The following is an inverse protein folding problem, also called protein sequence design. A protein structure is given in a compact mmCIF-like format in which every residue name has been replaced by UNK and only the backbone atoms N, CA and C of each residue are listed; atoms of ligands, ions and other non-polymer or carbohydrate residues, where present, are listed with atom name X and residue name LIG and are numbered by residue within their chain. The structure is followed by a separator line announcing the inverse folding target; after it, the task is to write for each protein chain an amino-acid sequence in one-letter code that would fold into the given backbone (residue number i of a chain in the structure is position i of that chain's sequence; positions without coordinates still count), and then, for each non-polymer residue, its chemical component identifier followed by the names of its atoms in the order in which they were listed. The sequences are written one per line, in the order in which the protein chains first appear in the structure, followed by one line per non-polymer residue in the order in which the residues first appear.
data_IF_163996309197
#
_entry.id   IF_163996309197
#
_cell.length_a   1.000
_cell.length_b   1.000
_cell.length_c   1.000
_cell.angle_alpha   90.00
_cell.angle_beta   90.00
_cell.angle_gamma   90.00
#
_symmetry.space_group_name_H-M   'P 1'
#
loop_
_entity.id
_entity.type
_entity.pdbx_description
1 polymer ?
#
# COMPACT_ATOMS: atom_id res chain seq x y z
N UNK A 1 -10.72 15.98 13.05
CA UNK A 1 -10.61 14.50 13.06
C UNK A 1 -9.36 14.80 11.90
N UNK A 2 -8.48 14.17 12.53
CA UNK A 2 -7.22 13.86 11.58
C UNK A 2 -7.57 12.13 10.86
N UNK A 3 -8.29 12.46 9.83
CA UNK A 3 -8.05 11.29 9.24
C UNK A 3 -6.57 10.61 9.11
N UNK A 4 -6.11 9.42 9.32
CA UNK A 4 -5.13 8.88 9.35
C UNK A 4 -4.91 8.66 7.72
N UNK A 5 -4.65 9.07 7.09
CA UNK A 5 -4.01 8.70 5.23
C UNK A 5 -3.39 7.66 5.11
N UNK A 6 -3.92 6.56 5.02
CA UNK A 6 -3.39 5.09 4.38
C UNK A 6 -3.13 5.11 3.38
N UNK A 7 -2.05 4.51 2.22
CA UNK A 7 -2.12 4.46 1.34
C UNK A 7 -2.11 2.44 0.93
N UNK A 8 -2.81 2.57 -0.15
CA UNK A 8 -2.34 0.88 -0.43
C UNK A 8 -1.39 0.92 -1.85
N UNK A 9 -0.86 -0.03 -1.88
CA UNK A 9 0.15 -0.10 -2.91
C UNK A 9 0.30 -1.65 -3.15
N UNK A 10 0.06 -2.31 -4.64
CA UNK A 10 0.42 -3.39 -5.14
C UNK A 10 1.86 -3.45 -6.01
N UNK A 11 2.16 -4.26 -6.21
CA UNK A 11 3.32 -4.52 -6.82
C UNK A 11 3.70 -5.51 -7.66
N UNK A 12 4.28 -5.07 -8.55
CA UNK A 12 4.54 -6.00 -9.81
C UNK A 12 6.45 -6.14 -10.13
N UNK A 13 6.24 -7.30 -10.58
CA UNK A 13 8.16 -7.31 -11.07
C UNK A 13 8.81 -5.90 -11.77
N UNK A 14 7.86 -5.23 -12.27
CA UNK A 14 8.53 -3.78 -13.26
C UNK A 14 7.50 -2.34 -13.13
N UNK A 15 6.97 -3.00 -11.41
CA UNK A 15 5.81 -1.51 -11.69
C UNK A 15 5.22 -1.96 -10.21
N UNK A 16 4.77 -0.68 -9.76
CA UNK A 16 3.45 -0.90 -8.65
C UNK A 16 2.81 0.57 -8.95
N UNK A 17 1.45 -0.05 -8.58
CA UNK A 17 0.18 0.69 -8.65
C UNK A 17 0.21 1.21 -6.95
N UNK A 18 -0.32 2.95 -6.70
CA UNK A 18 -0.70 3.27 -5.39
C UNK A 18 -1.54 3.87 -5.65
N UNK A 19 -2.93 3.64 -4.18
CA UNK A 19 -4.11 4.62 -4.00
C UNK A 19 -3.60 5.41 -3.12
N UNK A 20 -4.38 6.48 -2.85
CA UNK A 20 -3.80 7.48 -1.62
C UNK A 20 -5.26 8.01 -1.30
N UNK A 21 -6.49 7.81 -1.71
CA UNK A 21 -7.67 8.17 -1.33
C UNK A 21 -8.07 7.10 -1.74
N UNK A 22 -10.13 7.53 -1.29
CA UNK A 22 -11.16 7.06 -1.34
C UNK A 22 -11.92 6.86 -2.84
N UNK A 23 -11.34 8.79 -3.27
CA UNK A 23 -11.85 9.41 -4.60
C UNK A 23 -10.83 8.79 -5.78
N UNK A 24 -10.13 7.97 -5.77
CA UNK A 24 -9.56 7.25 -6.90
C UNK A 24 -8.48 8.17 -7.30
N UNK A 25 -7.42 8.62 -6.85
CA UNK A 25 -6.11 9.42 -7.10
C UNK A 25 -5.18 7.78 -6.69
N UNK A 26 -5.21 7.59 -7.96
CA UNK A 26 -4.14 5.75 -8.30
C UNK A 26 -3.14 6.75 -9.34
N UNK A 27 -1.78 6.16 -8.97
CA UNK A 27 -0.91 6.05 -9.63
C UNK A 27 -0.13 4.85 -9.91
N UNK A 28 0.63 4.87 -11.43
CA UNK A 28 1.22 4.13 -11.63
C UNK A 28 2.54 4.17 -11.58
N UNK A 29 3.50 3.51 -11.07
CA UNK A 29 5.07 3.69 -10.93
C UNK A 29 5.98 2.29 -11.52
N UNK A 30 6.94 2.95 -11.91
CA UNK A 30 7.87 1.71 -12.67
C UNK A 30 8.77 1.66 -11.15
N UNK A 31 8.84 -0.16 -10.61
CA UNK A 31 9.65 -0.59 -9.80
C UNK A 31 11.10 -0.32 -9.91
N UNK A 32 11.19 0.97 -9.73
CA UNK A 32 13.12 1.06 -9.84
C UNK A 32 13.43 2.28 -8.98
N UNK A 33 14.48 2.80 -8.89
CA UNK A 33 14.98 3.89 -8.40
C UNK A 33 14.00 5.39 -8.52
N UNK A 34 13.91 5.46 -9.64
CA UNK A 34 12.95 6.43 -10.42
C UNK A 34 11.84 6.79 -9.83
N UNK A 35 10.92 5.44 -10.12
CA UNK A 35 9.38 5.59 -9.55
C UNK A 35 9.27 5.60 -8.14
N UNK A 36 10.33 5.25 -7.47
CA UNK A 36 10.42 5.66 -5.86
C UNK A 36 10.81 7.02 -5.84
N UNK A 37 11.51 7.27 -6.03
CA UNK A 37 11.55 9.35 -6.35
C UNK A 37 10.09 10.07 -6.60
N UNK A 38 9.53 9.39 -7.63
CA UNK A 38 8.50 10.16 -8.25
C UNK A 38 7.09 10.03 -7.39
N UNK A 39 7.13 8.32 -6.53
CA UNK A 39 6.03 8.26 -4.91
C UNK A 39 6.45 9.41 -4.22
N UNK A 40 8.07 9.44 -3.65
CA UNK A 40 8.17 10.36 -2.75
C UNK A 40 7.57 11.67 -3.35
N UNK A 41 8.10 12.19 -4.33
CA UNK A 41 7.81 13.81 -4.61
C UNK A 41 6.26 14.02 -4.86
N UNK A 42 5.81 13.02 -4.54
CA UNK A 42 3.70 13.11 -4.24
C UNK A 42 3.36 14.51 -3.44
N UNK A 43 2.66 15.50 -3.47
CA UNK A 43 2.45 16.48 -2.78
C UNK A 43 1.62 15.84 -1.27
N UNK A 44 0.71 14.95 -1.30
CA UNK A 44 0.32 14.01 -0.26
C UNK A 44 1.59 13.04 -0.08
N UNK A 45 2.42 13.17 -0.29
CA UNK A 45 3.56 11.77 0.37
C UNK A 45 4.32 12.79 1.09
N UNK A 46 5.27 13.96 0.41
CA UNK A 46 6.00 15.10 0.49
C UNK A 46 5.66 16.24 1.54
N UNK A 47 4.01 16.46 2.23
CA UNK A 47 3.68 16.97 3.32
C UNK A 47 3.70 15.71 4.54
N UNK A 48 3.84 14.87 4.29
CA UNK A 48 3.77 13.47 5.15
C UNK A 48 2.32 13.76 5.76
N UNK A 49 1.77 13.83 5.25
CA UNK A 49 -0.07 13.61 5.61
C UNK A 49 -0.08 12.14 5.55
N UNK A 50 0.56 10.73 5.38
CA UNK A 50 0.84 9.49 5.34
C UNK A 50 0.92 9.20 6.60
N UNK A 51 0.15 8.33 7.19
CA UNK A 51 -0.26 7.31 8.61
C UNK A 51 0.79 6.11 8.41
N UNK A 52 0.30 5.64 7.51
CA UNK A 52 0.65 4.00 6.62
C UNK A 52 0.91 3.65 5.51
N UNK A 53 2.29 3.17 4.94
CA UNK A 53 1.86 2.14 3.03
C UNK A 53 1.45 1.13 3.67
N UNK A 54 1.06 0.51 2.72
CA UNK A 54 0.17 -0.86 2.56
C UNK A 54 1.04 -1.50 1.45
N UNK A 55 1.21 -2.61 1.81
CA UNK A 55 1.96 -2.99 0.78
C UNK A 55 1.81 -4.73 -0.04
N UNK A 56 1.09 -4.99 -0.44
CA UNK A 56 0.63 -6.83 -0.89
C UNK A 56 2.03 -7.13 -1.73
N UNK A 57 2.33 -8.30 -0.85
CA UNK A 57 3.98 -9.02 -1.21
C UNK A 57 3.52 -9.98 -2.08
N UNK A 58 3.55 -9.72 -3.75
CA UNK A 58 3.99 -10.59 -4.81
C UNK A 58 5.30 -10.98 -4.40
N UNK A 59 5.83 -11.97 -4.14
CA UNK A 59 7.30 -12.25 -4.20
C UNK A 59 8.35 -11.29 -3.45
N UNK A 60 9.56 -11.50 -4.00
CA UNK A 60 10.59 -10.36 -3.44
C UNK A 60 10.73 -8.97 -4.30
N UNK A 61 9.59 -8.19 -4.82
CA UNK A 61 9.85 -7.55 -5.75
C UNK A 61 9.23 -6.12 -4.28
N UNK A 62 8.66 -6.51 -3.62
CA UNK A 62 8.55 -5.17 -3.13
C UNK A 62 9.27 -4.62 -2.11
N UNK A 63 10.66 -5.03 -1.83
CA UNK A 63 11.46 -5.44 -0.94
C UNK A 63 12.25 -4.01 -0.46
N UNK A 64 12.97 -3.66 -1.85
CA UNK A 64 13.79 -1.96 -2.31
C UNK A 64 12.63 -1.03 -2.12
N UNK A 65 11.25 -1.38 -2.34
CA UNK A 65 10.17 -0.17 -2.19
C UNK A 65 10.14 0.28 -0.50
N UNK A 66 9.52 -0.88 0.23
CA UNK A 66 9.70 -1.17 1.50
C UNK A 66 11.26 0.01 1.89
N UNK A 67 12.26 -0.90 1.91
CA UNK A 67 13.73 -0.36 2.39
C UNK A 67 13.58 1.42 1.91
N UNK A 68 13.04 2.00 1.09
CA UNK A 68 12.88 3.60 0.75
C UNK A 68 12.52 4.08 1.40
N UNK A 69 11.34 3.67 1.65
CA UNK A 69 9.86 3.98 2.27
C UNK A 69 10.21 3.96 3.86
N UNK A 70 10.89 3.49 4.38
CA UNK A 70 11.36 3.25 5.73
C UNK A 70 12.48 4.25 6.43
N UNK A 71 13.70 4.37 4.77
CA UNK A 71 14.62 4.77 5.21
C UNK A 71 13.95 7.11 4.78
N UNK A 72 12.71 6.87 4.57
CA UNK A 72 12.43 8.03 4.19
C UNK A 72 11.84 8.58 5.59
N UNK A 73 11.33 7.51 6.85
CA UNK A 73 10.85 7.75 7.93
C UNK A 73 9.72 7.24 7.43
N UNK A 74 8.21 6.62 6.82
CA UNK A 74 7.15 6.10 7.00
C UNK A 74 7.27 5.06 7.39
N UNK A 75 6.23 4.53 8.12
CA UNK A 75 5.45 3.07 8.75
C UNK A 75 5.10 2.71 7.33
N UNK A 76 5.32 1.30 7.68
CA UNK A 76 4.85 0.25 6.05
C UNK A 76 4.73 -1.28 6.57
N UNK A 77 3.37 -1.82 6.11
CA UNK A 77 2.72 -2.86 6.48
C UNK A 77 3.11 -3.55 5.34
N UNK A 78 3.42 -4.86 5.16
CA UNK A 78 3.77 -5.53 4.58
C UNK A 78 2.86 -6.73 4.50
N UNK A 79 1.73 -6.66 3.44
CA UNK A 79 0.79 -7.73 3.64
C UNK A 79 0.39 -8.90 2.41
N UNK A 80 0.30 -10.14 3.49
CA UNK A 80 0.31 -11.52 2.13
C UNK A 80 -0.80 -11.63 1.61
N UNK A 81 -0.69 -11.55 0.41
CA UNK A 81 -1.72 -11.60 -0.95
C UNK A 81 -2.99 -12.46 -0.37
N UNK A 82 -2.31 -13.75 0.05
CA UNK A 82 -3.57 -15.15 0.68
C UNK A 82 -4.71 -14.07 1.67
N UNK A 83 -3.93 -13.41 2.36
CA UNK A 83 -4.79 -12.74 3.27
C UNK A 83 -5.85 -11.65 2.91
N UNK A 84 -5.26 -10.86 1.60
CA UNK A 84 -5.96 -10.01 1.47
C UNK A 84 -7.05 -11.02 0.29
N UNK A 85 -6.77 -11.63 -0.44
CA UNK A 85 -8.13 -12.58 -0.68
C UNK A 85 -8.89 -13.30 0.27
N UNK A 86 -8.84 -13.86 1.38
CA UNK A 86 -9.37 -14.05 2.06
C UNK A 86 -10.63 -13.39 2.71
N UNK A 87 -9.84 -12.03 2.90
CA UNK A 87 -10.64 -11.19 3.23
C UNK A 87 -11.83 -10.42 2.80
N UNK A 88 -11.24 -10.51 1.34
CA UNK A 88 -12.36 -9.79 0.19
C UNK A 88 -13.40 -10.96 -0.01
N UNK A 89 -13.15 -12.09 0.19
CA UNK A 89 -14.29 -13.08 0.24
C UNK A 89 -15.38 -13.09 1.82
N UNK A 90 -14.58 -13.01 2.58
CA UNK A 90 -15.86 -13.00 3.92
C UNK A 90 -16.30 -11.64 4.07
N UNK A 91 -15.78 -10.51 3.15
CA UNK A 91 -16.72 -9.42 3.38
C UNK A 91 -17.38 -9.42 2.05
N UNK A 92 -17.63 -10.13 1.00
CA UNK A 92 -18.66 -9.99 -0.34
C UNK A 92 -18.14 -9.47 -1.13
N UNK A 93 -16.78 -8.90 -1.41
CA UNK A 93 -16.09 -8.34 -2.21
C UNK A 93 -15.68 -9.37 -3.25
N UNK A 94 -16.83 -9.38 -4.44
CA UNK A 94 -16.23 -9.86 -5.47
C UNK A 94 -15.31 -8.98 -6.41
N UNK A 95 -13.90 -9.63 -6.26
CA UNK A 95 -13.05 -8.62 -7.07
C UNK A 95 -13.28 -8.97 -8.65
N UNK A 96 -12.82 -7.61 -9.09
CA UNK A 96 -11.78 -7.47 -10.38
C UNK A 96 -12.04 -5.78 -10.78
N UNK A 97 -10.86 -5.45 -10.37
CA UNK A 97 -9.98 -4.43 -11.67
C UNK A 97 -8.83 -3.98 -10.72
N UNK A 98 -7.60 -4.42 -11.36
CA UNK A 98 -6.21 -3.77 -10.73
C UNK A 98 -6.25 -2.49 -9.65
N UNK A 99 -7.04 -1.60 -10.38
CA UNK A 99 -7.21 -0.46 -9.53
C UNK A 99 -7.33 -0.69 -8.35
N UNK A 100 -8.76 -1.75 -7.99
CA UNK A 100 -9.11 -2.30 -7.07
C UNK A 100 -8.14 -2.92 -5.60
N UNK A 101 -7.50 -2.74 -5.87
CA UNK A 101 -6.20 -4.21 -5.06
C UNK A 101 -6.09 -3.01 -3.98
N UNK A 102 -5.22 -2.35 -4.49
CA UNK A 102 -4.72 -1.27 -3.72
C UNK A 102 -5.68 -0.40 -2.52
N UNK A 103 -6.73 -0.24 -3.59
CA UNK A 103 -8.23 0.13 -2.42
C UNK A 103 -8.77 -1.04 -1.10
N UNK A 104 -9.00 -2.28 -1.88
CA UNK A 104 -9.43 -3.34 -0.72
C UNK A 104 -7.99 -3.26 0.43
N UNK A 105 -6.57 -3.10 0.00
CA UNK A 105 -5.57 -3.67 1.02
C UNK A 105 -5.70 -2.23 2.19
N UNK A 106 -5.98 -1.22 1.72
CA UNK A 106 -6.18 -0.23 2.58
C UNK A 106 -7.40 -0.08 3.38
N UNK A 107 -8.19 -0.60 2.73
CA UNK A 107 -9.91 -1.01 3.43
C UNK A 107 -9.71 -2.47 4.50
N UNK A 108 -9.10 -3.04 3.88
CA UNK A 108 -8.53 -4.20 5.26
C UNK A 108 -8.32 -3.41 6.17
N UNK A 109 -6.89 -2.92 5.99
CA UNK A 109 -6.65 -2.27 7.40
C UNK A 109 -7.02 -1.18 8.06
N UNK A 110 -7.91 -0.42 7.53
CA UNK A 110 -8.99 0.55 8.16
C UNK A 110 -9.51 -0.42 8.60
N UNK A 111 -10.67 -1.13 8.27
CA UNK A 111 -11.52 -2.18 9.49
C UNK A 111 -10.87 -2.87 10.05
N UNK A 112 -9.64 -3.04 10.31
CA UNK A 112 -8.93 -4.55 11.22
C UNK A 112 -8.46 -3.65 12.25
N UNK A 113 -8.57 -2.42 12.23
CA UNK A 113 -8.13 -1.41 13.56
C UNK A 113 -6.58 -1.37 13.78
N UNK A 114 -5.97 -1.64 12.58
CA UNK A 114 -4.63 -2.00 12.39
C UNK A 114 -4.08 -2.89 13.50
N UNK A 115 -4.83 -3.85 14.69
CA UNK A 115 -4.22 -4.74 15.34
C UNK A 115 -3.91 -6.32 14.60
N UNK A 116 -3.28 -6.94 14.60
CA UNK A 116 -3.00 -8.23 13.78
C UNK A 116 -2.29 -8.63 12.39
N UNK A 117 -2.40 -7.35 11.91
CA UNK A 117 -1.86 -7.70 10.28
C UNK A 117 -0.52 -6.81 10.38
N UNK A 118 0.40 -6.51 11.62
CA UNK A 118 2.04 -6.32 11.51
C UNK A 118 2.75 -7.06 12.01
N UNK A 119 3.64 -7.60 11.24
CA UNK A 119 4.51 -8.36 11.44
C UNK A 119 5.41 -6.93 11.62
N UNK A 120 5.80 -6.51 13.13
CA UNK A 120 6.72 -5.46 13.23
C UNK A 120 8.10 -6.22 12.50
N UNK A 121 9.18 -4.81 12.27
CA UNK A 121 10.60 -5.29 11.83
C UNK A 121 11.13 -6.34 13.04
N UNK A 122 12.01 -7.20 12.39
CA UNK A 122 12.79 -8.07 12.93
C UNK A 122 14.15 -7.70 13.51
#
# INVERSE_FOLDING_TARGET
MNMETVIGIDVAKKSFDVCISDNSDTFHFENSAKGFDELLNLDSVRKQQISLFVIEATGNYHRALVDVLELNGFAVAVVNPRLIKNFSRALGIRSKTDIQDARVIREIVVISGGRGLYGGPI
#
